data_IF_252583519072
#
_entry.id   IF_252583519072
#
_cell.length_a   1.000
_cell.length_b   1.000
_cell.length_c   1.000
_cell.angle_alpha   90.00
_cell.angle_beta   90.00
_cell.angle_gamma   90.00
#
_symmetry.space_group_name_H-M   'P 1'
#
loop_
_entity.id
_entity.type
_entity.pdbx_description
1 polymer ?
#
# COMPACT_ATOMS: atom_id res chain seq x y z
N UNK A 1 -14.09 -14.23 -18.37
CA UNK A 1 -13.83 -12.78 -18.13
C UNK A 1 -12.36 -12.48 -17.06
N UNK A 2 -11.95 -11.61 -17.46
CA UNK A 2 -10.27 -11.53 -17.10
C UNK A 2 -11.00 -10.62 -15.21
N UNK A 3 -10.40 -11.01 -14.09
CA UNK A 3 -10.81 -10.94 -13.41
C UNK A 3 -9.99 -9.15 -13.09
N UNK A 4 -10.85 -7.98 -12.77
CA UNK A 4 -10.36 -6.73 -12.56
C UNK A 4 -9.06 -6.83 -11.53
N UNK A 5 -8.31 -6.15 -11.70
CA UNK A 5 -7.42 -6.01 -10.58
C UNK A 5 -7.32 -5.44 -9.43
N UNK A 6 -8.82 -4.63 -9.48
CA UNK A 6 -9.17 -3.91 -7.80
C UNK A 6 -10.91 -4.38 -8.25
N UNK A 7 -11.09 -5.09 -6.81
CA UNK A 7 -12.28 -5.26 -6.43
C UNK A 7 -12.90 -5.43 -5.37
N UNK A 8 -13.78 -3.95 -5.69
CA UNK A 8 -13.82 -2.93 -4.24
C UNK A 8 -14.37 -3.95 -3.08
N UNK A 9 -15.69 -4.81 -3.99
CA UNK A 9 -16.62 -5.38 -3.31
C UNK A 9 -15.94 -6.23 -2.41
N UNK A 10 -15.12 -7.08 -3.26
CA UNK A 10 -13.81 -8.32 -2.84
C UNK A 10 -12.96 -7.93 -1.79
N UNK A 11 -12.30 -6.34 -1.92
CA UNK A 11 -11.96 -5.55 -0.69
C UNK A 11 -12.31 -5.94 0.47
N UNK A 12 -13.29 -5.16 0.51
CA UNK A 12 -14.45 -5.07 1.86
C UNK A 12 -14.68 -6.06 2.23
N UNK A 13 -15.14 -7.78 1.50
CA UNK A 13 -15.13 -8.62 2.15
C UNK A 13 -14.29 -9.10 2.76
N UNK A 14 -13.22 -8.79 2.20
CA UNK A 14 -11.99 -9.87 2.59
C UNK A 14 -11.29 -8.63 4.08
N UNK A 15 -11.72 -7.87 4.27
CA UNK A 15 -11.03 -6.83 5.11
C UNK A 15 -11.35 -7.63 6.55
N UNK A 16 -10.32 -7.65 7.68
CA UNK A 16 -10.47 -8.21 8.30
C UNK A 16 -11.30 -7.17 9.37
N UNK A 17 -12.20 -8.22 10.13
CA UNK A 17 -13.21 -7.50 10.88
C UNK A 17 -12.31 -7.65 12.40
N UNK A 18 -11.84 -6.19 12.49
CA UNK A 18 -10.99 -5.83 13.98
C UNK A 18 -12.90 -5.53 14.66
N UNK A 19 -12.70 -6.22 15.97
CA UNK A 19 -13.14 -5.78 17.18
C UNK A 19 -12.96 -4.54 17.77
N UNK A 20 -13.86 -3.54 17.81
CA UNK A 20 -13.57 -1.73 17.64
C UNK A 20 -12.49 -1.11 17.50
N UNK A 21 -12.66 0.07 17.24
CA UNK A 21 -11.99 1.01 16.55
C UNK A 21 -10.47 0.76 17.10
N UNK A 22 -9.48 0.80 15.87
CA UNK A 22 -7.46 0.58 16.12
C UNK A 22 -7.51 1.96 15.81
N UNK A 23 -6.64 2.17 16.97
CA UNK A 23 -5.76 3.69 16.72
C UNK A 23 -5.24 3.76 15.90
N UNK A 24 -4.92 4.97 14.51
CA UNK A 24 -4.34 3.95 13.75
C UNK A 24 -2.79 4.58 13.83
N UNK A 25 -1.85 4.16 12.80
CA UNK A 25 -0.09 4.00 13.11
C UNK A 25 0.08 4.78 11.93
N UNK A 26 1.24 5.54 12.28
CA UNK A 26 1.80 6.27 11.58
C UNK A 26 2.40 5.18 9.88
N UNK A 27 2.31 5.60 8.97
CA UNK A 27 2.56 4.56 7.91
C UNK A 27 3.49 5.79 6.24
N UNK A 28 3.85 5.17 5.95
CA UNK A 28 4.48 6.32 4.45
C UNK A 28 4.30 5.20 3.79
N UNK A 29 3.65 6.12 2.40
CA UNK A 29 3.56 5.07 0.98
C UNK A 29 4.70 5.82 -0.05
N UNK A 30 5.28 4.89 -1.01
CA UNK A 30 5.73 5.07 -1.95
C UNK A 30 4.81 4.81 -2.75
N UNK A 31 4.62 5.94 -4.21
CA UNK A 31 3.83 5.72 -5.57
C UNK A 31 4.90 6.39 -6.59
N UNK A 32 5.42 5.21 -7.01
CA UNK A 32 6.18 5.41 -8.09
C UNK A 32 6.01 5.08 -9.60
N UNK A 33 6.11 6.19 -10.34
CA UNK A 33 5.81 6.50 -11.37
C UNK A 33 6.54 6.17 -12.69
N UNK A 34 5.94 5.72 -14.32
CA UNK A 34 7.00 6.12 -15.29
C UNK A 34 5.83 6.15 -16.50
N UNK A 35 6.55 6.75 -17.62
CA UNK A 35 5.94 7.21 -18.61
C UNK A 35 5.12 8.61 -18.64
N UNK A 36 5.48 9.15 -19.55
CA UNK A 36 4.09 10.57 -19.70
C UNK A 36 3.64 10.80 -20.04
N UNK A 37 2.87 10.17 -21.60
CA UNK A 37 1.47 9.93 -21.86
C UNK A 37 0.30 9.07 -21.35
N UNK A 38 1.01 7.72 -21.10
CA UNK A 38 0.43 6.64 -20.29
C UNK A 38 1.17 6.60 -19.15
N UNK A 39 0.91 6.96 -18.23
CA UNK A 39 1.46 6.92 -17.03
C UNK A 39 1.25 5.53 -15.74
N UNK A 40 2.46 4.59 -15.30
CA UNK A 40 2.22 3.25 -14.94
C UNK A 40 2.61 3.35 -13.72
N UNK A 41 2.40 2.90 -13.05
CA UNK A 41 2.28 3.09 -11.53
C UNK A 41 2.88 1.69 -10.83
N UNK A 42 3.90 1.76 -10.20
CA UNK A 42 4.58 0.76 -9.71
C UNK A 42 3.28 -0.18 -8.11
N UNK A 43 2.98 -1.02 -8.75
CA UNK A 43 2.23 -1.77 -7.51
C UNK A 43 2.60 -3.35 -6.89
N UNK A 44 2.46 -4.04 -5.44
CA UNK A 44 3.28 -5.33 -5.48
C UNK A 44 1.97 -5.98 -5.15
N UNK A 45 1.62 -7.63 -5.08
CA UNK A 45 0.65 -7.74 -4.82
C UNK A 45 1.09 -8.74 -3.35
N UNK A 46 0.12 -8.36 -1.89
CA UNK A 46 0.73 -9.25 -0.93
C UNK A 46 0.31 -10.61 -1.00
N UNK A 47 0.95 -11.13 -0.06
CA UNK A 47 1.08 -12.65 0.10
C UNK A 47 -0.02 -13.19 0.80
N UNK A 48 -0.64 -14.24 0.68
CA UNK A 48 -1.81 -14.70 0.73
C UNK A 48 -2.33 -14.53 2.74
N UNK A 49 -1.05 -14.94 3.23
CA UNK A 49 -0.67 -15.17 4.93
C UNK A 49 -0.77 -13.80 5.33
N UNK A 50 -1.15 -12.89 4.84
CA UNK A 50 -0.53 -11.37 5.85
C UNK A 50 -1.66 -11.02 6.24
N UNK A 51 -1.98 -10.84 7.49
CA UNK A 51 -3.46 -10.90 8.16
C UNK A 51 -4.21 -9.27 7.82
N UNK A 52 -3.51 -8.50 7.34
CA UNK A 52 -4.23 -7.40 6.88
C UNK A 52 -3.67 -7.33 5.22
N UNK A 53 -5.01 -7.07 4.56
CA UNK A 53 -4.69 -6.59 2.98
C UNK A 53 -4.06 -8.15 2.35
N UNK A 54 -4.61 -9.08 2.38
CA UNK A 54 -4.11 -10.57 2.07
C UNK A 54 -4.36 -10.47 0.41
N UNK A 55 -3.60 -10.85 -0.30
CA UNK A 55 -3.78 -10.85 -1.53
C UNK A 55 -4.14 -9.81 -2.63
N UNK A 56 -4.30 -8.50 -1.68
CA UNK A 56 -4.64 -7.30 -2.24
C UNK A 56 -3.54 -6.56 -3.53
N UNK A 57 -3.75 -5.88 -4.16
CA UNK A 57 -2.73 -5.48 -4.78
C UNK A 57 -2.52 -4.09 -3.99
N UNK A 58 -1.48 -3.57 -3.40
CA UNK A 58 -1.35 -2.10 -2.81
C UNK A 58 0.48 -1.25 -2.98
N UNK A 59 0.57 -0.49 -3.21
CA UNK A 59 1.37 0.71 -3.08
C UNK A 59 2.95 0.05 -2.73
N UNK A 60 4.23 0.07 -2.27
CA UNK A 60 5.41 -0.12 -1.88
C UNK A 60 5.07 0.77 -0.73
N UNK A 61 5.11 0.44 0.64
CA UNK A 61 5.21 1.23 1.46
C UNK A 61 5.33 0.67 3.09
N UNK A 62 5.31 1.07 4.37
CA UNK A 62 5.04 0.33 5.65
C UNK A 62 4.92 1.35 6.81
N UNK A 63 4.32 0.90 8.35
CA UNK A 63 4.88 1.73 9.25
C UNK A 63 6.12 2.42 9.19
N UNK A 64 6.30 3.35 9.65
CA UNK A 64 7.34 4.11 9.82
C UNK A 64 8.30 3.72 11.59
N UNK A 65 9.55 4.26 11.33
CA UNK A 65 10.14 3.52 12.20
C UNK A 65 10.94 4.60 12.92
N UNK A 66 11.58 4.42 13.86
CA UNK A 66 12.15 5.70 14.74
C UNK A 66 13.23 6.47 13.91
N UNK A 67 13.95 5.40 12.94
CA UNK A 67 15.57 6.18 12.19
C UNK A 67 14.45 6.74 10.51
N UNK A 68 13.64 6.73 10.60
CA UNK A 68 13.12 7.48 9.72
C UNK A 68 13.31 9.24 9.78
N UNK A 69 12.63 9.24 11.25
CA UNK A 69 12.95 10.96 11.77
C UNK A 69 14.72 11.29 11.20
N UNK A 70 15.41 10.62 11.13
CA UNK A 70 17.57 11.23 10.81
C UNK A 70 17.47 10.19 9.48
N UNK A 71 16.77 9.50 8.93
CA UNK A 71 17.22 9.27 7.81
C UNK A 71 17.58 10.34 6.80
N UNK A 72 19.09 10.48 6.18
CA UNK A 72 19.18 11.15 5.10
C UNK A 72 18.44 11.40 4.24
N UNK A 73 17.81 12.78 3.83
CA UNK A 73 16.88 12.92 2.59
C UNK A 73 17.96 14.19 1.86
N UNK A 74 18.10 13.90 0.50
CA UNK A 74 18.15 14.64 -0.68
C UNK A 74 17.41 15.50 -1.25
N UNK A 75 16.14 15.55 -0.33
CA UNK A 75 14.94 16.58 -1.23
C UNK A 75 14.49 16.40 -2.82
N UNK A 76 15.09 15.95 -3.38
CA UNK A 76 15.38 16.09 -4.93
C UNK A 76 14.16 15.34 -5.72
N UNK A 77 13.24 14.18 -4.90
CA UNK A 77 12.43 14.10 -5.41
C UNK A 77 11.25 14.48 -5.49
N UNK A 78 10.86 14.92 -6.89
CA UNK A 78 9.58 15.72 -7.09
C UNK A 78 8.79 15.45 -8.02
#
# INVERSE_FOLDING_TARGET
MKPLPFDAAQDLADAPRTGGAQSPKDAATLILTRGAKRPEVLMGRRAPGHVFMASKWVFPGGRIERADFTAASDGSLA
#
